data_IF_299606464747
#
_entry.id   IF_299606464747
#
_cell.length_a   1.000
_cell.length_b   1.000
_cell.length_c   1.000
_cell.angle_alpha   90.00
_cell.angle_beta   90.00
_cell.angle_gamma   90.00
#
_symmetry.space_group_name_H-M   'P 1'
#
loop_
_entity.id
_entity.type
_entity.pdbx_description
1 polymer ?
#
# COMPACT_ATOMS: atom_id res chain seq x y z
N UNK A 1 -18.36 15.67 1.53
CA UNK A 1 -18.12 15.47 0.20
C UNK A 1 -18.30 14.08 0.44
N UNK A 2 -18.95 13.24 -0.83
CA UNK A 2 -19.04 11.91 -0.79
C UNK A 2 -17.92 10.70 -0.77
N UNK A 3 -17.79 9.90 -0.12
CA UNK A 3 -16.71 9.09 0.30
C UNK A 3 -15.37 8.56 -0.94
N UNK A 4 -16.84 8.49 -1.82
CA UNK A 4 -15.88 7.97 -3.63
C UNK A 4 -15.13 9.36 -3.65
N UNK A 5 -15.41 10.10 -3.96
CA UNK A 5 -14.50 11.06 -4.72
C UNK A 5 -13.72 12.04 -3.57
N UNK A 6 -13.42 11.98 -2.18
CA UNK A 6 -12.58 11.89 -1.33
C UNK A 6 -11.16 11.28 -1.35
N UNK A 7 -11.68 9.63 -2.26
CA UNK A 7 -10.54 8.61 -2.12
C UNK A 7 -10.03 8.85 -3.62
N UNK A 8 -10.81 9.42 -4.77
CA UNK A 8 -10.13 9.81 -6.01
C UNK A 8 -9.20 11.39 -5.69
N UNK A 9 -9.72 12.11 -5.16
CA UNK A 9 -9.20 13.17 -5.10
C UNK A 9 -7.65 12.94 -4.43
N UNK A 10 -7.49 12.46 -3.42
CA UNK A 10 -6.60 11.96 -2.09
C UNK A 10 -5.59 10.75 -3.70
N UNK A 11 -6.12 10.09 -4.15
CA UNK A 11 -4.88 9.20 -5.18
C UNK A 11 -4.60 10.47 -6.12
N UNK A 12 -5.50 11.25 -6.68
CA UNK A 12 -4.82 11.87 -7.65
C UNK A 12 -4.01 12.99 -6.98
N UNK A 13 -4.22 13.30 -5.65
CA UNK A 13 -2.91 13.98 -5.08
C UNK A 13 -2.19 14.04 -5.00
N UNK A 14 -1.34 12.48 -5.08
CA UNK A 14 -0.19 11.65 -4.91
C UNK A 14 0.56 11.13 -6.45
N UNK A 15 -0.40 11.66 -7.45
CA UNK A 15 0.24 11.25 -8.50
C UNK A 15 -0.24 9.75 -9.02
N UNK A 16 -1.16 9.32 -8.26
CA UNK A 16 -2.19 7.90 -8.91
C UNK A 16 -3.37 7.94 -9.52
N UNK A 17 -3.29 7.10 -10.47
CA UNK A 17 -4.58 7.43 -11.23
C UNK A 17 -5.75 6.99 -9.79
N UNK A 18 -6.86 7.16 -9.91
CA UNK A 18 -8.01 6.39 -9.17
C UNK A 18 -8.46 5.42 -9.96
N UNK A 19 -8.29 5.40 -11.31
CA UNK A 19 -9.49 4.20 -12.29
C UNK A 19 -8.20 3.06 -12.99
N UNK A 20 -7.26 3.72 -12.77
CA UNK A 20 -5.98 3.00 -13.73
C UNK A 20 -4.63 2.54 -12.84
N UNK A 21 -4.33 1.38 -12.80
CA UNK A 21 -2.63 0.63 -12.34
C UNK A 21 -1.57 1.09 -13.23
N UNK A 22 -1.27 1.52 -12.48
CA UNK A 22 0.60 1.96 -13.02
C UNK A 22 0.64 0.18 -12.98
N UNK A 23 2.37 0.14 -13.95
CA UNK A 23 2.71 -0.80 -14.56
C UNK A 23 3.43 -2.01 -13.47
N UNK A 24 3.83 -1.16 -12.46
CA UNK A 24 4.30 -1.78 -11.04
C UNK A 24 3.17 -2.63 -10.30
N UNK A 25 1.67 -1.70 -10.41
CA UNK A 25 0.82 -2.50 -9.81
C UNK A 25 0.23 -3.80 -10.60
N UNK A 26 0.16 -3.48 -11.58
CA UNK A 26 -0.49 -5.00 -12.39
C UNK A 26 0.68 -6.29 -12.22
N UNK A 27 2.24 -5.83 -12.59
CA UNK A 27 2.91 -6.46 -12.32
C UNK A 27 3.37 -7.48 -10.72
N UNK A 28 2.81 -6.55 -9.73
CA UNK A 28 2.44 -7.55 -8.52
C UNK A 28 1.15 -8.34 -8.42
N UNK A 29 0.37 -7.42 -8.87
CA UNK A 29 -0.88 -8.52 -9.11
C UNK A 29 -0.81 -9.75 -9.85
N UNK A 30 -0.16 -9.90 -10.87
CA UNK A 30 -0.04 -11.06 -11.83
C UNK A 30 1.47 -11.93 -10.67
N UNK A 31 2.13 -11.76 -10.05
CA UNK A 31 3.40 -12.23 -9.37
C UNK A 31 2.02 -12.96 -7.80
N UNK A 32 1.09 -11.97 -7.57
CA UNK A 32 0.37 -12.48 -6.40
C UNK A 32 -0.65 -13.49 -7.40
N UNK A 33 -0.74 -13.52 -7.96
CA UNK A 33 -2.10 -15.00 -8.78
C UNK A 33 -0.99 -15.99 -9.20
N UNK A 34 0.29 -15.75 -9.66
CA UNK A 34 0.99 -17.05 -10.08
C UNK A 34 1.42 -17.89 -9.02
N UNK A 35 1.50 -16.87 -7.73
CA UNK A 35 1.30 -17.71 -6.20
C UNK A 35 0.13 -18.48 -5.94
N UNK A 36 -0.58 -18.50 -6.42
CA UNK A 36 -1.89 -18.87 -6.02
C UNK A 36 -2.38 -19.67 -6.94
N UNK A 37 -2.06 -20.94 -8.03
CA UNK A 37 -2.53 -21.55 -8.55
C UNK A 37 -3.83 -22.23 -8.70
N UNK A 38 -5.06 -22.15 -9.40
CA UNK A 38 -6.18 -22.48 -9.07
C UNK A 38 -7.14 -21.78 -8.48
N UNK A 39 -6.81 -20.28 -8.06
CA UNK A 39 -7.77 -19.08 -7.22
C UNK A 39 -7.99 -18.12 -9.03
N UNK A 40 -9.24 -18.05 -8.38
CA UNK A 40 -9.75 -16.70 -9.09
C UNK A 40 -9.48 -15.99 -9.09
N UNK A 41 -8.59 -15.03 -10.50
CA UNK A 41 -8.04 -13.72 -10.39
C UNK A 41 -8.85 -12.80 -9.09
N UNK A 42 -7.52 -11.80 -9.32
CA UNK A 42 -8.01 -10.59 -8.45
C UNK A 42 -8.65 -9.40 -9.34
N UNK A 43 -9.89 -9.27 -8.80
CA UNK A 43 -10.73 -8.03 -9.81
C UNK A 43 -9.87 -6.63 -9.78
N UNK A 44 -9.88 -6.31 -10.82
CA UNK A 44 -8.77 -4.93 -10.64
C UNK A 44 -9.16 -3.84 -10.12
N UNK A 45 -11.11 -3.70 -10.64
CA UNK A 45 -11.92 -2.65 -10.26
C UNK A 45 -11.76 -2.86 -8.54
N UNK A 46 -11.99 -3.61 -7.95
CA UNK A 46 -11.94 -3.99 -6.79
C UNK A 46 -10.39 -3.63 -6.10
N UNK A 47 -9.83 -4.14 -6.64
CA UNK A 47 -8.26 -3.81 -6.42
C UNK A 47 -8.26 -2.32 -6.01
N UNK A 48 -8.43 -1.27 -6.89
CA UNK A 48 -8.50 0.22 -7.60
C UNK A 48 -9.18 0.56 -6.42
N UNK A 49 -10.99 0.21 -5.71
CA UNK A 49 -11.26 1.16 -4.83
C UNK A 49 -10.69 1.21 -3.79
N UNK A 50 -10.13 -0.52 -3.44
CA UNK A 50 -9.46 -0.86 -1.78
C UNK A 50 -8.15 -0.10 -1.56
N UNK A 51 -7.66 0.09 -2.71
CA UNK A 51 -6.00 1.00 -2.95
C UNK A 51 -5.90 1.91 -2.47
N UNK A 52 -7.36 2.94 -3.30
CA UNK A 52 -7.87 4.26 -2.70
C UNK A 52 -8.24 4.78 -0.98
N UNK A 53 -9.14 3.83 -1.29
CA UNK A 53 -9.45 3.57 0.51
C UNK A 53 -7.93 3.57 1.36
N UNK A 54 -7.73 2.10 1.31
CA UNK A 54 -6.18 2.50 2.21
C UNK A 54 -5.67 3.61 1.92
N UNK A 55 -5.30 4.06 1.28
CA UNK A 55 -4.72 5.44 0.72
C UNK A 55 -5.25 6.65 1.67
N UNK A 56 -6.41 6.79 1.98
CA UNK A 56 -7.43 7.81 2.66
C UNK A 56 -7.58 7.53 4.00
N UNK A 57 -7.44 5.97 4.13
CA UNK A 57 -7.46 5.63 5.59
C UNK A 57 -6.35 6.30 6.27
N UNK A 58 -5.14 5.64 5.55
CA UNK A 58 -3.97 6.23 6.20
C UNK A 58 -3.72 7.75 6.03
N UNK A 59 -4.02 8.79 4.84
CA UNK A 59 -3.95 10.09 4.80
C UNK A 59 -4.73 10.70 5.66
N UNK A 60 -5.95 10.42 6.82
CA UNK A 60 -6.82 10.81 7.85
C UNK A 60 -5.90 11.06 9.32
N UNK A 61 -4.74 10.17 9.05
CA UNK A 61 -3.72 10.30 10.16
C UNK A 61 -2.26 9.86 9.89
N UNK A 62 -1.46 10.56 9.27
CA UNK A 62 -0.12 10.19 8.48
C UNK A 62 0.49 10.40 9.45
N UNK A 63 0.48 10.38 11.34
CA UNK A 63 1.07 10.57 12.32
C UNK A 63 1.06 8.93 12.84
N UNK A 64 0.43 8.28 12.23
CA UNK A 64 0.04 6.94 12.80
C UNK A 64 0.91 6.02 11.45
N UNK A 65 1.72 4.88 11.96
CA UNK A 65 1.51 3.50 10.99
C UNK A 65 0.69 2.88 10.85
N UNK A 66 0.05 2.56 9.97
CA UNK A 66 -1.32 1.44 9.38
C UNK A 66 -0.31 0.19 8.99
N UNK A 67 -1.21 -0.71 9.98
CA UNK A 67 -0.66 -2.17 9.49
C UNK A 67 -0.90 -2.78 8.46
N UNK A 68 -0.50 -3.80 8.27
CA UNK A 68 -1.22 -4.40 7.18
C UNK A 68 -2.59 -5.92 7.36
N UNK A 69 -2.53 -5.81 8.73
CA UNK A 69 -3.75 -6.05 9.73
C UNK A 69 -4.75 -5.20 9.82
N UNK A 70 -4.87 -3.90 10.29
CA UNK A 70 -5.67 -2.53 10.40
C UNK A 70 -6.20 -2.46 9.02
N UNK A 71 -5.31 -2.80 7.83
CA UNK A 71 -5.75 -2.40 6.51
C UNK A 71 -6.90 -3.59 5.77
N UNK A 72 -6.59 -4.78 6.03
CA UNK A 72 -7.06 -5.75 6.16
C UNK A 72 -8.78 -5.71 6.79
N UNK A 73 -8.73 -5.57 8.57
CA UNK A 73 -9.77 -5.23 9.38
C UNK A 73 -10.67 -4.06 8.42
N UNK A 74 -10.00 -3.02 7.30
CA UNK A 74 -10.76 -1.69 7.30
C UNK A 74 -11.86 -2.65 6.15
N UNK A 75 -11.20 -3.72 5.69
CA UNK A 75 -12.00 -4.15 4.16
C UNK A 75 -13.03 -5.07 4.79
N UNK A 76 -14.12 -5.76 3.85
CA UNK A 76 -15.00 -6.85 4.04
C UNK A 76 -14.07 -8.48 4.12
N UNK A 77 -14.06 -9.23 4.88
CA UNK A 77 -13.01 -10.01 4.81
C UNK A 77 -13.08 -10.88 3.62
N UNK A 78 -13.76 -10.94 2.53
CA UNK A 78 -13.81 -11.30 1.18
C UNK A 78 -12.77 -10.70 0.18
N UNK A 79 -12.12 -9.37 0.29
CA UNK A 79 -11.43 -9.02 -0.02
C UNK A 79 -10.29 -8.36 1.14
N UNK A 80 -10.09 -9.35 1.81
CA UNK A 80 -8.76 -9.27 2.66
C UNK A 80 -7.02 -9.37 1.88
N UNK A 81 -7.36 -10.20 0.45
CA UNK A 81 -6.08 -10.48 -0.51
C UNK A 81 -6.01 -9.18 -1.15
N UNK A 82 -7.11 -8.33 -1.48
CA UNK A 82 -6.73 -7.12 -2.09
C UNK A 82 -6.57 -6.29 -1.14
N UNK A 83 -6.53 -6.11 -0.22
CA UNK A 83 -6.33 -5.10 0.78
C UNK A 83 -4.98 -5.13 1.17
N UNK A 84 -4.42 -6.69 1.09
CA UNK A 84 -3.05 -7.03 1.55
C UNK A 84 -2.11 -6.41 0.37
N UNK A 85 -3.03 -7.02 -1.22
CA UNK A 85 -1.74 -5.99 -2.24
C UNK A 85 -1.77 -4.80 -1.96
N UNK A 86 -2.53 -3.93 -2.01
CA UNK A 86 -3.09 -2.72 -2.42
C UNK A 86 -1.87 -2.05 -0.79
N UNK A 87 -2.04 -2.67 0.24
CA UNK A 87 -0.81 -2.56 1.23
C UNK A 87 0.61 -2.56 1.00
N UNK A 88 0.68 -3.66 0.73
CA UNK A 88 2.12 -3.53 0.14
C UNK A 88 2.50 -2.84 -0.88
N UNK A 89 1.52 -2.94 -1.94
CA UNK A 89 2.30 -1.63 -2.74
C UNK A 89 2.19 -0.26 -2.35
N UNK A 90 1.32 0.32 -1.68
CA UNK A 90 1.18 1.66 -1.17
C UNK A 90 2.89 1.79 -0.24
N UNK A 91 2.61 0.83 0.80
CA UNK A 91 3.92 0.91 1.51
C UNK A 91 5.36 0.98 0.52
N UNK A 92 5.36 -0.56 -0.02
CA UNK A 92 6.72 -0.14 -0.75
C UNK A 92 7.15 0.80 -1.85
N UNK A 93 6.04 1.35 -2.14
CA UNK A 93 6.29 2.70 -2.80
C UNK A 93 6.52 4.06 -2.75
N UNK A 94 6.08 3.86 -0.77
CA UNK A 94 6.31 4.86 -0.32
C UNK A 94 5.08 6.34 -0.28
N UNK A 95 4.14 4.95 -0.57
CA UNK A 95 2.86 5.95 -0.63
C UNK A 95 1.95 6.30 1.20
N UNK A 96 1.88 5.44 1.47
CA UNK A 96 1.90 5.72 3.25
C UNK A 96 3.12 5.13 3.76
N UNK A 97 2.92 4.91 5.18
CA UNK A 97 3.70 5.20 6.07
C UNK A 97 5.08 5.92 6.22
N UNK A 98 5.17 6.77 5.49
CA UNK A 98 6.91 7.75 4.94
C UNK A 98 6.50 8.66 5.95
N UNK A 99 7.76 9.35 5.95
CA UNK A 99 8.72 10.32 7.00
C UNK A 99 8.22 10.10 8.75
N UNK A 100 7.45 11.40 9.22
CA UNK A 100 7.52 10.91 11.09
C UNK A 100 6.54 9.95 11.10
N UNK A 101 6.08 9.16 10.52
CA UNK A 101 4.92 8.49 11.25
C UNK A 101 5.80 7.17 12.57
N UNK A 102 5.05 7.16 13.82
CA UNK A 102 5.45 6.75 14.67
C UNK A 102 5.49 5.15 14.63
N UNK A 103 6.49 4.86 13.59
CA UNK A 103 6.76 3.00 13.20
C UNK A 103 6.19 2.13 14.81
N UNK A 104 5.63 1.42 14.97
CA UNK A 104 6.33 0.47 16.02
C UNK A 104 7.07 -0.15 15.74
N UNK A 105 7.98 0.19 16.95
CA UNK A 105 9.67 0.38 16.92
C UNK A 105 9.94 -0.86 15.96
N UNK A 106 10.84 -0.57 14.82
CA UNK A 106 11.75 -0.78 13.61
C UNK A 106 12.68 -1.78 13.89
N UNK A 107 13.01 -2.13 15.43
CA UNK A 107 14.16 -2.73 16.49
C UNK A 107 14.06 -4.06 16.29
N UNK A 108 12.60 -4.50 15.78
CA UNK A 108 12.81 -6.17 15.89
C UNK A 108 12.74 -7.90 14.63
N UNK A 109 13.11 -6.74 13.48
CA UNK A 109 13.19 -7.84 12.19
C UNK A 109 13.87 -7.68 11.37
N UNK A 110 15.44 -7.10 11.97
CA UNK A 110 16.64 -6.98 10.95
C UNK A 110 17.42 -8.34 11.70
N UNK A 111 16.89 -9.31 11.69
CA UNK A 111 17.26 -10.57 12.55
C UNK A 111 17.03 -11.48 11.77
N UNK A 112 18.12 -11.75 10.41
CA UNK A 112 18.42 -13.04 9.12
C UNK A 112 18.20 -12.85 7.74
N UNK A 113 18.09 -11.66 7.25
CA UNK A 113 18.34 -10.89 5.92
C UNK A 113 20.14 -10.40 5.20
N UNK A 114 20.16 -10.82 5.05
CA UNK A 114 21.54 -9.92 4.30
C UNK A 114 21.18 -9.03 4.68
N UNK A 115 22.24 -8.22 5.56
CA UNK A 115 21.92 -6.64 5.17
C UNK A 115 23.16 -6.08 3.84
N UNK A 116 22.76 -5.85 2.94
CA UNK A 116 22.93 -5.20 1.73
C UNK A 116 23.68 -3.18 2.61
N UNK A 117 24.83 -3.22 1.90
CA UNK A 117 25.52 -1.80 2.49
C UNK A 117 24.73 -0.74 1.61
N UNK A 118 23.71 0.11 1.63
CA UNK A 118 23.55 1.33 0.83
C UNK A 118 24.35 2.67 1.25
N UNK A 119 25.09 3.28 0.87
CA UNK A 119 25.44 4.28 1.16
C UNK A 119 24.66 5.76 0.02
N UNK A 120 24.31 6.35 1.05
CA UNK A 120 23.56 7.46 0.62
C UNK A 120 24.52 9.04 0.73
N UNK A 121 24.50 9.56 -0.68
CA UNK A 121 25.45 11.07 -0.51
C UNK A 121 24.48 12.23 -0.47
N UNK A 122 24.50 13.03 1.22
CA UNK A 122 23.64 14.08 0.80
C UNK A 122 22.71 13.63 2.01
N UNK A 123 22.95 14.49 3.23
CA UNK A 123 21.74 14.46 3.73
C UNK A 123 20.40 15.83 3.45
N UNK A 124 20.23 15.96 2.52
CA UNK A 124 18.80 16.86 2.23
C UNK A 124 17.28 16.12 1.63
N UNK A 125 16.11 16.53 1.70
CA UNK A 125 15.59 16.16 1.22
C UNK A 125 15.25 16.08 -0.46
N UNK A 126 15.35 14.66 -0.80
CA UNK A 126 15.71 14.14 -2.63
C UNK A 126 14.04 13.86 -3.59
#
# INVERSE_FOLDING_TARGET
>A
VPEDRLEEDVASAVGLDPWGLAEEEEALLEDVEAQRPGQPRLGRPQYLKIRNFILTLWRVNVRRHLTIEEAGKAVQPLYSKHAEVAWTYLHTYGYINFGSAAAPALQQQIEGERAETVIVIGAGLA
#
